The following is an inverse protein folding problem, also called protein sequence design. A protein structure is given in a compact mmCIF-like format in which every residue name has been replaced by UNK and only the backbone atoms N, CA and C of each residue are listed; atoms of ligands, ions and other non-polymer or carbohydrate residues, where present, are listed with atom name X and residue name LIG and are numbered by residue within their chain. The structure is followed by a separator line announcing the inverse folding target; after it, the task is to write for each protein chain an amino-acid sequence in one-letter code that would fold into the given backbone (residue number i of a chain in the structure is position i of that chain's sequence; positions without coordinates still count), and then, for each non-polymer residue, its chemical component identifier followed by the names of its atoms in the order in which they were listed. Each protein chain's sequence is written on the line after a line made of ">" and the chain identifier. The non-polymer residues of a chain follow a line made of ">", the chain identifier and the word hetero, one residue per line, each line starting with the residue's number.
data_IF_691663468087
#
_entry.id   IF_691663468087
#
_cell.length_a   1.000
_cell.length_b   1.000
_cell.length_c   1.000
_cell.angle_alpha   90.00
_cell.angle_beta   90.00
_cell.angle_gamma   90.00
#
_symmetry.space_group_name_H-M   'P 1'
#
loop_
_entity.id
_entity.type
_entity.pdbx_description
1 polymer ?
#
# COMPACT_ATOMS: atom_id res chain seq x y z
N UNK A 1 6.66 -18.61 -5.17
CA UNK A 1 5.81 -20.04 -4.70
C UNK A 1 4.56 -20.21 -3.88
N UNK A 2 4.25 -21.55 -3.46
CA UNK A 2 3.09 -21.60 -2.72
C UNK A 2 3.07 -21.96 -1.25
N UNK A 3 4.78 -21.79 -0.70
CA UNK A 3 4.59 -22.51 0.16
C UNK A 3 5.08 -21.26 1.04
N UNK A 4 4.06 -21.07 2.01
CA UNK A 4 4.29 -19.86 3.49
C UNK A 4 5.53 -20.03 3.78
N UNK A 5 6.26 -19.04 4.40
CA UNK A 5 6.94 -18.69 5.15
C UNK A 5 7.22 -17.99 6.19
N UNK A 6 6.92 -18.40 7.63
CA UNK A 6 7.13 -17.70 8.55
C UNK A 6 8.06 -16.56 9.14
N UNK A 7 7.60 -15.28 8.97
CA UNK A 7 8.52 -14.38 9.38
C UNK A 7 8.62 -14.32 10.46
N UNK A 8 10.56 -14.14 10.94
CA UNK A 8 10.78 -13.67 12.39
C UNK A 8 10.10 -12.97 13.04
N UNK A 9 10.22 -13.07 14.30
CA UNK A 9 9.12 -12.61 15.69
C UNK A 9 9.88 -11.25 15.79
N UNK A 10 10.87 -11.21 15.53
CA UNK A 10 11.83 -9.90 15.36
C UNK A 10 11.69 -8.79 14.53
N UNK A 11 11.41 -9.12 13.72
CA UNK A 11 11.07 -8.42 12.08
C UNK A 11 9.81 -7.98 12.35
N UNK A 12 8.77 -8.88 12.54
CA UNK A 12 7.12 -8.31 13.21
C UNK A 12 7.26 -7.09 14.41
N UNK A 13 8.22 -7.71 15.47
CA UNK A 13 8.27 -6.65 16.44
C UNK A 13 8.52 -4.75 15.86
N UNK A 14 10.07 -4.86 15.17
CA UNK A 14 10.36 -3.89 14.52
C UNK A 14 8.96 -3.26 13.90
N UNK A 15 8.37 -3.73 12.90
CA UNK A 15 7.47 -3.03 12.16
C UNK A 15 6.07 -2.83 13.45
N UNK A 16 6.13 -3.24 14.20
CA UNK A 16 4.50 -2.99 15.20
C UNK A 16 5.16 -1.79 16.13
N UNK A 17 6.57 -1.88 16.94
CA UNK A 17 6.94 -0.81 17.40
C UNK A 17 7.04 0.78 16.41
N UNK A 18 7.52 0.94 15.09
CA UNK A 18 6.90 1.99 14.02
C UNK A 18 5.51 1.93 14.17
N UNK A 19 4.67 1.20 14.30
CA UNK A 19 3.12 1.69 14.00
C UNK A 19 2.90 2.18 15.03
N UNK A 20 3.32 1.86 16.15
CA UNK A 20 2.56 2.39 17.65
C UNK A 20 3.13 3.72 17.78
N UNK A 21 4.23 4.38 16.67
CA UNK A 21 4.18 5.79 16.98
C UNK A 21 3.87 6.51 16.08
N UNK A 22 2.78 6.08 15.30
CA UNK A 22 2.05 6.63 14.70
C UNK A 22 0.78 7.00 15.66
N UNK A 23 0.74 7.20 16.59
CA UNK A 23 -0.88 7.26 17.50
C UNK A 23 -2.04 8.25 16.96
N UNK A 24 -1.73 8.87 15.68
CA UNK A 24 -2.60 9.38 14.95
C UNK A 24 -3.62 8.67 14.33
N UNK A 25 -4.87 8.97 14.97
CA UNK A 25 -6.15 8.03 14.33
C UNK A 25 -6.08 8.29 12.71
N UNK A 26 -6.21 9.34 12.12
CA UNK A 26 -6.48 9.60 10.54
C UNK A 26 -4.95 9.23 10.02
N UNK A 27 -4.03 9.57 10.33
CA UNK A 27 -2.62 8.47 10.06
C UNK A 27 -2.56 7.03 9.69
N UNK A 28 -2.90 6.72 10.93
CA UNK A 28 -3.20 5.40 11.50
C UNK A 28 -4.22 4.61 9.93
N UNK A 29 -5.23 4.91 9.82
CA UNK A 29 -6.74 5.29 8.80
C UNK A 29 -5.97 5.16 7.43
N UNK A 30 -4.94 6.14 7.09
CA UNK A 30 -4.70 6.19 5.69
C UNK A 30 -3.39 4.95 5.34
N UNK A 31 -2.96 5.27 6.55
CA UNK A 31 -1.88 3.45 6.25
C UNK A 31 -2.57 2.36 6.21
N UNK A 32 -3.43 2.19 7.14
CA UNK A 32 -4.44 1.01 6.95
C UNK A 32 -4.89 0.52 5.70
N UNK A 33 -5.37 1.60 4.88
CA UNK A 33 -5.96 1.68 3.77
C UNK A 33 -4.97 1.49 2.26
N UNK A 34 -3.75 2.07 2.74
CA UNK A 34 -2.80 2.06 1.86
C UNK A 34 -2.16 0.39 1.88
N UNK A 35 -1.86 -0.09 3.34
CA UNK A 35 -1.38 -1.49 3.36
C UNK A 35 -2.75 -2.49 2.82
N UNK A 36 -4.12 -2.34 3.05
CA UNK A 36 -4.94 -3.02 2.33
C UNK A 36 -5.09 -3.15 1.23
N UNK A 37 -5.17 -1.80 0.57
CA UNK A 37 -5.15 -1.72 -1.41
C UNK A 37 -4.05 -2.44 -1.96
N UNK A 38 -2.78 -2.15 -1.26
CA UNK A 38 -1.68 -3.28 -1.78
C UNK A 38 -1.17 -4.25 -1.83
N UNK A 39 -1.85 -4.86 -0.51
CA UNK A 39 -1.63 -6.57 0.32
C UNK A 39 -0.06 -6.41 1.38
N UNK A 40 0.49 -5.06 1.25
CA UNK A 40 1.95 -4.23 1.67
C UNK A 40 1.84 -3.47 2.93
N UNK A 41 2.05 -3.71 4.07
CA UNK A 41 2.59 -3.24 5.27
C UNK A 41 3.76 -2.20 4.93
N UNK A 42 4.69 -2.52 4.28
CA UNK A 42 5.97 -2.09 3.47
C UNK A 42 5.84 -1.54 3.00
N UNK A 43 4.94 -1.26 1.70
CA UNK A 43 4.76 -0.04 1.19
C UNK A 43 3.94 0.78 1.19
N UNK A 44 3.26 0.99 1.89
CA UNK A 44 2.03 1.98 3.47
C UNK A 44 3.35 2.39 3.61
N UNK A 45 3.98 1.76 4.64
CA UNK A 45 5.17 2.55 5.52
C UNK A 45 6.16 3.36 4.56
N UNK A 46 6.64 2.34 3.29
CA UNK A 46 7.82 3.67 2.44
C UNK A 46 7.24 5.02 2.47
N UNK A 47 5.55 4.88 2.24
CA UNK A 47 4.80 6.33 1.81
C UNK A 47 4.99 7.04 2.67
N UNK A 48 4.29 7.07 4.25
CA UNK A 48 5.03 7.28 5.57
C UNK A 48 5.73 8.44 5.79
N UNK A 49 6.87 7.24 5.24
CA UNK A 49 8.38 7.58 5.92
C UNK A 49 8.94 8.57 4.21
N UNK A 50 7.66 8.41 3.22
CA UNK A 50 8.69 9.59 2.11
C UNK A 50 9.35 8.99 1.75
N UNK A 51 9.99 7.58 1.36
CA UNK A 51 11.14 6.99 0.90
C UNK A 51 10.49 6.59 -0.76
N UNK A 52 9.39 6.55 -1.11
CA UNK A 52 8.50 6.41 -2.21
C UNK A 52 7.19 7.36 -2.52
N UNK A 53 6.72 8.02 -3.40
CA UNK A 53 5.58 8.15 -3.27
C UNK A 53 4.42 7.61 -3.54
N UNK A 54 3.04 8.35 -3.73
CA UNK A 54 1.89 7.07 -3.50
C UNK A 54 1.31 6.68 -4.94
N UNK A 55 2.34 6.87 -6.24
CA UNK A 55 1.77 5.65 -7.50
C UNK A 55 3.05 5.57 -7.92
N UNK A 56 4.40 5.23 -6.99
CA UNK A 56 5.23 4.63 -7.06
C UNK A 56 5.01 3.07 -6.67
N UNK A 57 4.12 3.38 -5.22
CA UNK A 57 3.75 1.86 -4.72
C UNK A 57 2.95 1.65 -4.85
N UNK A 58 2.21 2.41 -5.94
CA UNK A 58 0.93 1.80 -6.24
C UNK A 58 0.95 0.74 -7.27
N UNK A 59 2.27 1.27 -8.46
CA UNK A 59 2.63 0.41 -9.34
C UNK A 59 3.72 -1.04 -8.90
N UNK A 60 4.46 -1.14 -7.61
CA UNK A 60 5.04 -2.13 -6.81
C UNK A 60 3.90 -2.57 -6.56
N UNK A 61 2.74 -2.37 -5.73
CA UNK A 61 2.25 -3.46 -5.31
C UNK A 61 1.13 -4.10 -6.34
N UNK A 62 1.12 -3.58 -7.76
CA UNK A 62 0.31 -4.20 -8.65
C UNK A 62 1.32 -4.90 -9.90
N UNK A 63 2.34 -4.84 -9.54
CA UNK A 63 3.08 -5.55 -10.57
C UNK A 63 3.00 -6.68 -11.71
N UNK A 64 2.60 -7.65 -10.14
CA UNK A 64 2.11 -9.23 -10.74
C UNK A 64 0.82 -8.27 -12.08
N UNK A 65 -0.40 -7.83 -11.48
CA UNK A 65 -1.63 -7.88 -12.60
C UNK A 65 -1.10 -6.80 -13.78
N UNK A 66 -0.64 -6.21 -13.52
CA UNK A 66 -0.10 -4.97 -14.72
C UNK A 66 0.89 -6.01 -15.73
N UNK A 67 1.44 -6.56 -15.62
CA UNK A 67 2.61 -7.39 -16.13
C UNK A 67 1.52 -8.59 -16.93
N UNK A 68 0.25 -9.38 -16.14
CA UNK A 68 -1.08 -10.34 -17.21
C UNK A 68 -1.82 -9.16 -18.24
N UNK A 69 -1.82 -7.93 -17.89
CA UNK A 69 -2.78 -7.36 -18.49
C UNK A 69 -1.62 -6.57 -19.71
N UNK A 70 -0.85 -6.37 -19.49
CA UNK A 70 0.23 -6.47 -20.89
C UNK A 70 0.08 -8.04 -21.53
N UNK A 71 0.08 -8.61 -21.02
CA UNK A 71 0.53 -9.86 -21.85
C UNK A 71 -1.21 -10.38 -22.44
N UNK A 72 -2.15 -10.31 -21.81
CA UNK A 72 -3.34 -11.00 -21.84
C UNK A 72 -4.54 -9.56 -22.60
N UNK A 73 -4.23 -8.44 -22.50
CA UNK A 73 -5.24 -7.57 -22.67
C UNK A 73 -5.88 -7.47 -21.40
N UNK A 74 -6.72 -6.15 -21.32
CA UNK A 74 -7.02 -5.30 -20.38
C UNK A 74 -9.00 -5.90 -20.21
N UNK A 75 -9.43 -6.36 -19.02
CA UNK A 75 -10.47 -6.70 -19.15
C UNK A 75 -11.38 -5.28 -18.33
N UNK A 76 -12.30 -5.03 -18.95
CA UNK A 76 -13.21 -3.26 -18.65
C UNK A 76 -13.59 -3.52 -17.18
N UNK A 77 -14.17 -4.70 -16.57
CA UNK A 77 -14.55 -5.04 -15.06
C UNK A 77 -13.22 -4.64 -14.10
N UNK A 78 -12.11 -5.22 -14.92
CA UNK A 78 -10.73 -5.48 -14.22
C UNK A 78 -10.17 -3.78 -13.29
N UNK A 79 -10.41 -3.24 -14.81
CA UNK A 79 -10.06 -1.30 -15.17
C UNK A 79 -10.79 -0.47 -14.30
N UNK A 80 -11.93 -0.80 -13.93
CA UNK A 80 -12.80 -0.13 -13.38
C UNK A 80 -12.64 -0.33 -12.07
N UNK A 81 -12.97 -1.69 -11.44
CA UNK A 81 -12.31 -1.69 -10.49
C UNK A 81 -10.95 -1.33 -9.54
N UNK A 82 -9.29 -1.53 -10.96
CA UNK A 82 -8.73 -0.92 -10.09
C UNK A 82 -8.40 0.65 -10.35
N UNK A 83 -9.20 1.27 -11.23
CA UNK A 83 -9.24 3.03 -10.77
C UNK A 83 -9.94 3.26 -9.67
N UNK A 84 -10.95 2.73 -9.10
CA UNK A 84 -11.46 2.70 -7.93
C UNK A 84 -10.87 2.55 -6.76
N UNK A 85 -10.33 1.58 -6.59
CA UNK A 85 -9.09 1.36 -5.67
C UNK A 85 -7.93 2.37 -5.58
N UNK A 86 -7.45 2.92 -6.87
CA UNK A 86 -6.24 3.87 -7.02
C UNK A 86 -7.06 5.60 -6.16
N UNK A 87 -7.92 5.35 -6.48
CA UNK A 87 -8.58 7.05 -5.85
C UNK A 87 -8.78 6.38 -4.65
N UNK A 88 -9.21 5.67 -4.04
CA UNK A 88 -9.06 5.62 -2.93
C UNK A 88 -7.51 5.77 -2.19
N UNK A 89 -6.52 4.89 -2.61
CA UNK A 89 -5.18 4.91 -2.43
C UNK A 89 -4.31 6.58 -2.37
N UNK A 90 -4.99 6.93 -3.78
CA UNK A 90 -4.64 8.65 -3.63
C UNK A 90 -5.32 9.08 -2.86
N UNK A 91 -6.05 9.14 -1.79
CA UNK A 91 -7.07 9.75 -1.07
C UNK A 91 -6.34 9.67 0.44
N UNK A 92 -5.73 8.25 0.58
CA UNK A 92 -5.13 7.99 1.37
C UNK A 92 -3.58 8.63 1.86
N UNK A 93 -3.25 8.88 0.44
CA UNK A 93 -1.72 9.03 0.16
C UNK A 93 -2.02 11.38 0.93
N UNK A 94 -2.95 11.68 -0.12
CA UNK A 94 -3.19 12.82 0.31
C UNK A 94 -3.90 13.52 1.96
N UNK A 95 -4.52 12.57 2.35
CA UNK A 95 -4.53 12.68 3.64
C UNK A 95 -2.79 12.77 4.90
N UNK A 96 -2.42 11.96 4.12
CA UNK A 96 -1.11 11.85 4.86
C UNK A 96 -0.40 12.80 4.25
N UNK A 97 -0.50 13.73 3.32
CA UNK A 97 -0.16 14.98 3.34
C UNK A 97 -0.41 16.26 4.34
N UNK A 98 -1.80 16.31 3.86
CA UNK A 98 -2.41 17.04 4.72
C UNK A 98 -2.10 17.15 6.19
N UNK A 99 -1.38 15.92 6.66
CA UNK A 99 -1.35 15.68 8.31
C UNK A 99 0.02 16.43 8.32
N UNK A 100 1.44 16.44 7.42
CA UNK A 100 2.18 17.35 7.51
C UNK A 100 2.39 18.22 7.43
N UNK A 101 1.60 19.24 6.57
CA UNK A 101 1.38 20.71 6.87
C UNK A 101 0.74 21.36 8.09
#
# INVERSE_FOLDING_TARGET
>A
GVIHVEQPRESIAVLGVHLAQRADPLRLAAIHVMTSLTGSALLALAVDFGEIDGEAAWTAGHVDEDWQAERWGHDAEAVARRSARNRDMMAAVGLLEALKA
#
